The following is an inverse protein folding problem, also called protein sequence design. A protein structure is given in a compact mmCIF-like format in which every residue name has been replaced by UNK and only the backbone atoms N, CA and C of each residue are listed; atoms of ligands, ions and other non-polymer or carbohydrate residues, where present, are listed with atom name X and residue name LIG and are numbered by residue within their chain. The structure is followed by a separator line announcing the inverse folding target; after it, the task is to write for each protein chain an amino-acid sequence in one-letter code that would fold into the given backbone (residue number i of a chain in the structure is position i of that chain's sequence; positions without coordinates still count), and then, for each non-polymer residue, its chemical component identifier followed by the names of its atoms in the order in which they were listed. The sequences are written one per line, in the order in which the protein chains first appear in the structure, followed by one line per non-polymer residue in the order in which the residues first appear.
data_IF_778222373407
#
_entry.id   IF_778222373407
#
_cell.length_a   1.000
_cell.length_b   1.000
_cell.length_c   1.000
_cell.angle_alpha   90.00
_cell.angle_beta   90.00
_cell.angle_gamma   90.00
#
_symmetry.space_group_name_H-M   'P 1'
#
loop_
_entity.id
_entity.type
_entity.pdbx_description
1 polymer ?
#
# COMPACT_ATOMS: atom_id res chain seq x y z
N UNK A 1 -32.59 20.65 9.87
CA UNK A 1 -31.47 20.32 10.08
C UNK A 1 -31.19 19.25 8.68
N UNK A 2 -30.06 19.38 7.85
CA UNK A 2 -29.80 18.55 7.31
C UNK A 2 -28.99 17.89 7.80
N UNK A 3 -29.25 16.28 7.86
CA UNK A 3 -28.27 15.16 8.44
C UNK A 3 -26.69 15.30 7.61
N UNK A 4 -25.52 15.37 8.19
CA UNK A 4 -24.55 15.20 7.94
C UNK A 4 -24.81 14.35 7.00
N UNK A 5 -23.99 14.54 5.28
CA UNK A 5 -23.79 13.11 4.77
C UNK A 5 -22.97 12.15 5.03
N UNK A 6 -23.28 10.66 5.44
CA UNK A 6 -22.77 10.09 5.50
C UNK A 6 -20.87 9.99 4.56
N UNK A 7 -19.77 9.67 5.27
CA UNK A 7 -18.74 10.04 4.28
C UNK A 7 -18.99 8.63 3.54
N UNK A 8 -18.28 8.85 1.98
CA UNK A 8 -18.61 7.56 1.09
C UNK A 8 -16.91 6.71 1.87
N UNK A 9 -16.93 5.18 0.72
CA UNK A 9 -16.42 4.56 1.21
C UNK A 9 -15.07 5.56 0.77
N UNK A 10 -14.40 6.28 -0.12
CA UNK A 10 -13.34 6.64 -0.30
C UNK A 10 -12.91 7.37 0.69
N UNK A 11 -13.88 8.57 1.17
CA UNK A 11 -13.85 8.98 2.32
C UNK A 11 -13.38 8.12 3.32
N UNK A 12 -13.66 7.27 3.54
CA UNK A 12 -13.18 6.65 5.39
C UNK A 12 -11.89 5.74 4.79
N UNK A 13 -11.58 5.52 3.47
CA UNK A 13 -10.59 4.96 3.03
C UNK A 13 -9.50 5.87 3.14
N UNK A 14 -9.31 7.49 2.74
CA UNK A 14 -8.44 8.05 3.02
C UNK A 14 -8.31 8.30 4.64
N UNK A 15 -8.95 8.57 5.18
CA UNK A 15 -9.14 8.36 6.40
C UNK A 15 -8.48 7.49 7.27
N UNK A 16 -8.64 6.44 7.26
CA UNK A 16 -8.37 5.16 7.64
C UNK A 16 -6.37 5.18 7.27
N UNK A 17 -6.44 5.42 5.72
CA UNK A 17 -4.84 5.60 5.60
C UNK A 17 -3.80 6.61 6.14
N UNK A 18 -4.53 7.65 6.81
CA UNK A 18 -4.42 8.69 7.48
C UNK A 18 -3.56 8.15 8.79
N UNK A 19 -4.57 7.42 9.77
CA UNK A 19 -4.35 6.58 10.67
C UNK A 19 -3.60 5.67 10.21
N UNK A 20 -3.05 4.70 9.59
CA UNK A 20 -1.98 4.22 9.02
C UNK A 20 -0.47 4.78 9.35
N UNK A 21 -0.78 5.71 8.50
CA UNK A 21 0.27 6.56 8.05
C UNK A 21 1.09 6.81 9.18
N UNK A 22 0.12 7.23 10.85
CA UNK A 22 0.54 7.54 11.69
C UNK A 22 0.98 6.73 12.36
N UNK A 23 0.23 5.56 12.46
CA UNK A 23 1.02 3.80 13.15
C UNK A 23 2.34 3.59 12.82
N UNK A 24 2.85 3.74 11.16
CA UNK A 24 3.35 3.44 10.26
C UNK A 24 4.75 4.51 10.31
N UNK A 25 4.55 5.75 11.18
CA UNK A 25 5.54 5.95 10.99
C UNK A 25 5.90 7.33 9.83
N UNK A 26 5.41 7.20 8.99
CA UNK A 26 5.21 7.78 7.47
C UNK A 26 4.42 9.14 7.12
N UNK A 27 4.37 9.55 7.95
CA UNK A 27 3.59 10.65 7.76
C UNK A 27 3.68 11.95 7.17
N UNK A 28 5.24 12.12 6.53
CA UNK A 28 5.83 12.71 5.87
C UNK A 28 5.18 12.63 4.35
N UNK A 29 5.17 11.82 3.73
CA UNK A 29 4.68 11.03 2.70
C UNK A 29 3.15 11.38 2.76
N UNK A 30 2.73 12.09 1.25
CA UNK A 30 1.60 12.52 0.60
C UNK A 30 0.87 10.97 -0.20
N UNK A 31 0.01 10.53 -0.01
CA UNK A 31 -0.85 9.49 -0.16
C UNK A 31 -1.93 9.98 -0.87
N UNK A 32 -2.15 9.48 -2.23
CA UNK A 32 -3.50 10.14 -2.93
C UNK A 32 -4.44 8.62 -3.00
N UNK A 33 -5.44 8.66 -2.41
CA UNK A 33 -6.68 7.11 -2.92
C UNK A 33 -6.83 8.12 -3.87
N UNK A 34 -6.61 7.02 -5.23
CA UNK A 34 -7.57 7.01 -6.37
C UNK A 34 -8.68 6.62 -6.31
N UNK A 35 -9.93 7.22 -6.68
CA UNK A 35 -10.87 7.54 -6.87
C UNK A 35 -12.33 6.41 -7.57
N UNK A 36 -11.19 6.05 -8.59
CA UNK A 36 -11.53 4.90 -9.85
C UNK A 36 -11.53 3.51 -9.04
N UNK A 37 -12.38 3.12 -9.79
CA UNK A 37 -12.39 1.37 -9.69
C UNK A 37 -11.29 1.57 -10.95
N UNK A 38 -10.00 0.74 -9.92
CA UNK A 38 -8.63 -0.20 -10.73
C UNK A 38 -9.17 -1.74 -11.58
N UNK A 39 -8.17 -1.51 -12.48
CA UNK A 39 -8.27 -3.14 -12.53
C UNK A 39 -6.78 -3.91 -12.31
N UNK A 40 -6.46 -3.78 -11.08
CA UNK A 40 -5.64 -4.22 -10.57
C UNK A 40 -5.87 -5.85 -10.10
N UNK A 41 -4.88 -6.65 -10.56
CA UNK A 41 -4.84 -8.10 -10.37
C UNK A 41 -4.81 -8.83 -9.12
N UNK A 42 -4.39 -7.36 -8.25
CA UNK A 42 -4.47 -7.65 -6.68
C UNK A 42 -5.58 -7.12 -6.13
N UNK A 43 -5.82 -6.91 -4.82
CA UNK A 43 -6.92 -6.33 -3.92
C UNK A 43 -6.35 -4.86 -4.05
N UNK A 44 -5.25 -4.60 -3.84
CA UNK A 44 -4.70 -2.78 -4.02
C UNK A 44 -2.77 -3.22 -4.73
N UNK A 45 -2.84 -1.51 -5.02
CA UNK A 45 -1.54 -1.46 -5.36
C UNK A 45 -1.26 -0.22 -4.28
N UNK A 46 -0.13 0.19 -4.40
CA UNK A 46 0.83 1.29 -4.76
C UNK A 46 1.54 1.70 -5.26
N UNK A 47 2.15 2.74 -5.53
CA UNK A 47 3.09 3.28 -6.26
C UNK A 47 3.82 4.55 -6.10
N UNK A 48 5.02 4.17 -5.20
CA UNK A 48 5.63 5.32 -4.58
C UNK A 48 6.76 6.21 -5.35
N UNK A 49 6.66 7.18 -5.20
CA UNK A 49 7.55 8.24 -5.56
C UNK A 49 8.75 8.67 -4.73
N UNK A 50 9.63 7.87 -4.22
CA UNK A 50 10.17 8.06 -3.21
C UNK A 50 10.83 9.58 -3.13
N UNK A 51 11.59 10.06 -3.67
CA UNK A 51 12.29 11.40 -4.47
C UNK A 51 11.23 12.57 -3.90
N UNK A 52 10.02 12.09 -4.40
CA UNK A 52 8.53 13.31 -4.16
C UNK A 52 7.90 13.22 -2.85
N UNK A 53 8.53 12.01 -1.47
CA UNK A 53 7.66 11.43 -1.05
C UNK A 53 6.08 11.36 -1.08
N UNK A 54 5.75 10.59 -2.11
CA UNK A 54 4.30 11.10 -2.50
C UNK A 54 3.85 9.18 -3.02
N UNK A 55 2.85 9.09 -3.03
CA UNK A 55 2.55 7.72 -3.45
C UNK A 55 0.75 7.81 -4.10
N UNK A 56 0.11 6.70 -5.04
CA UNK A 56 -0.75 6.94 -5.32
C UNK A 56 -1.54 4.89 -4.72
N UNK A 57 -2.53 4.93 -3.67
CA UNK A 57 -2.58 4.19 -3.56
C UNK A 57 -3.82 3.86 -4.36
N UNK A 58 -4.22 2.63 -5.07
CA UNK A 58 -5.46 1.84 -5.94
C UNK A 58 -5.92 0.81 -4.70
N UNK A 59 -7.32 0.46 -4.92
CA UNK A 59 -7.70 -0.54 -4.83
C UNK A 59 -8.51 -1.19 -5.24
N UNK A 60 -9.02 -2.49 -5.75
CA UNK A 60 -9.77 -3.26 -6.43
C UNK A 60 -11.72 -3.34 -6.38
N UNK A 61 -12.35 -3.60 -6.95
CA UNK A 61 -13.48 -4.05 -6.44
C UNK A 61 -13.38 -4.98 -5.19
N UNK A 62 -12.96 -5.95 -5.47
CA UNK A 62 -12.97 -7.37 -4.69
C UNK A 62 -12.10 -6.60 -2.89
N UNK A 63 -11.56 -5.48 -3.15
CA UNK A 63 -11.03 -4.98 -1.62
C UNK A 63 -12.19 -4.79 -0.58
N UNK A 64 -13.12 -3.87 -1.44
CA UNK A 64 -13.86 -3.97 -0.50
C UNK A 64 -14.92 -4.98 0.36
N UNK A 65 -15.24 -6.21 -0.55
CA UNK A 65 -15.98 -7.36 -0.32
C UNK A 65 -15.19 -8.23 0.64
N UNK A 66 -13.36 -7.78 1.30
CA UNK A 66 -13.31 -8.67 2.20
C UNK A 66 -13.50 -8.08 3.67
N UNK A 67 -13.07 -8.70 4.37
CA UNK A 67 -13.25 -8.48 6.28
C UNK A 67 -12.72 -7.70 6.33
N UNK A 68 -12.68 -6.80 7.38
CA UNK A 68 -12.00 -5.65 8.01
C UNK A 68 -10.84 -6.06 8.17
N UNK A 69 -10.41 -7.25 8.54
CA UNK A 69 -9.07 -7.64 9.39
C UNK A 69 -8.01 -7.90 7.79
N UNK A 70 -8.88 -8.16 6.85
CA UNK A 70 -7.88 -8.57 5.65
C UNK A 70 -7.77 -7.23 4.77
N UNK A 71 -8.92 -6.14 5.20
CA UNK A 71 -8.89 -5.17 4.43
C UNK A 71 -7.35 -4.54 5.36
N UNK A 72 -7.28 -4.33 6.25
CA UNK A 72 -6.39 -3.87 7.10
C UNK A 72 -4.84 -4.66 6.91
N UNK A 73 -4.84 -5.90 7.14
CA UNK A 73 -3.96 -6.38 6.74
C UNK A 73 -3.23 -5.91 4.60
N UNK A 74 -3.78 -5.83 4.20
CA UNK A 74 -4.13 -5.49 2.94
C UNK A 74 -3.08 -4.08 2.42
N UNK A 75 -3.77 -3.38 3.16
CA UNK A 75 -3.52 -1.94 3.66
C UNK A 75 -1.95 -1.74 3.93
N UNK A 76 -1.98 -2.13 4.98
CA UNK A 76 -0.29 -2.28 6.04
C UNK A 76 0.37 -2.70 4.75
N UNK A 77 0.03 -4.18 4.14
CA UNK A 77 1.10 -4.44 3.27
C UNK A 77 1.53 -3.03 1.99
N UNK A 78 0.59 -2.73 1.64
CA UNK A 78 0.56 -1.68 0.12
C UNK A 78 1.35 -0.70 0.95
N UNK A 79 1.19 0.04 2.22
CA UNK A 79 1.73 0.68 2.95
C UNK A 79 3.21 0.38 3.45
N UNK A 80 3.82 -0.18 3.43
CA UNK A 80 4.96 -0.94 4.16
C UNK A 80 6.26 -0.90 2.51
N UNK A 81 5.58 -0.92 1.22
CA UNK A 81 6.06 -0.48 0.15
C UNK A 81 6.96 0.85 0.35
N UNK A 82 6.30 1.55 0.87
CA UNK A 82 6.92 2.98 1.29
C UNK A 82 7.83 2.78 2.07
N UNK A 83 8.31 2.01 3.01
CA UNK A 83 9.24 2.02 3.98
C UNK A 83 9.96 1.29 3.07
N UNK A 84 9.75 0.17 2.21
CA UNK A 84 10.95 -0.24 1.32
C UNK A 84 11.51 0.54 0.36
N UNK A 85 10.72 1.51 -0.49
CA UNK A 85 10.81 2.20 -1.39
C UNK A 85 12.33 2.81 -1.98
N UNK A 86 12.48 3.54 -1.07
CA UNK A 86 13.97 3.91 -1.42
C UNK A 86 15.37 2.38 -1.64
N UNK A 87 15.19 1.41 -0.62
CA UNK A 87 16.09 0.26 -1.00
C UNK A 87 15.37 -0.11 -2.15
N UNK A 88 14.54 -0.36 -2.58
CA UNK A 88 13.78 -0.89 -4.14
C UNK A 88 14.61 0.43 -5.07
N UNK A 89 14.20 1.55 -4.95
CA UNK A 89 15.35 2.34 -5.75
C UNK A 89 16.76 2.52 -5.76
N UNK A 90 17.09 2.08 -4.55
CA UNK A 90 18.95 1.96 -4.31
C UNK A 90 18.71 0.45 -5.42
N UNK A 91 18.37 -0.60 -5.09
CA UNK A 91 18.53 -1.49 -5.79
C UNK A 91 18.44 -1.76 -8.04
N UNK A 92 17.29 -0.98 -8.38
CA UNK A 92 17.21 -0.70 -9.54
C UNK A 92 18.18 0.18 -10.19
N UNK A 93 18.84 0.97 -9.45
CA UNK A 93 19.99 1.67 -9.42
C UNK A 93 21.32 0.90 -10.09
N UNK A 94 21.00 -0.52 -9.70
CA UNK A 94 22.11 -1.54 -9.51
C UNK A 94 22.05 -2.02 -11.34
N UNK A 95 20.76 -2.03 -12.20
CA UNK A 95 20.15 -2.83 -13.09
C UNK A 95 21.30 -2.34 -14.15
N UNK A 96 22.21 -1.41 -14.55
CA UNK A 96 22.88 -1.11 -15.55
C UNK A 96 24.17 -1.60 -15.43
N UNK A 97 24.48 -1.80 -14.22
CA UNK A 97 25.59 -2.87 -13.77
C UNK A 97 25.80 -4.28 -13.21
N UNK A 98 24.75 -4.60 -13.47
CA UNK A 98 23.88 -6.38 -13.67
C UNK A 98 24.07 -6.31 -14.99
N UNK A 99 23.66 -5.40 -16.17
CA UNK A 99 23.83 -5.99 -17.25
C UNK A 99 22.51 -6.86 -17.65
N UNK A 100 21.88 -7.16 -18.72
CA UNK A 100 21.03 -7.74 -19.09
C UNK A 100 20.43 -8.92 -18.53
N UNK A 101 21.27 -9.93 -18.87
CA UNK A 101 20.93 -11.41 -17.84
C UNK A 101 21.15 -11.53 -16.31
N UNK A 102 21.92 -10.32 -15.85
CA UNK A 102 22.51 -10.30 -14.99
C UNK A 102 20.94 -9.82 -13.82
N UNK A 103 20.68 -8.82 -14.38
CA UNK A 103 19.56 -8.46 -14.02
C UNK A 103 18.41 -9.16 -13.77
N UNK A 104 17.60 -10.00 -15.24
CA UNK A 104 16.92 -10.66 -15.34
C UNK A 104 16.91 -11.92 -14.64
N UNK A 105 18.05 -12.07 -13.47
CA UNK A 105 17.82 -13.30 -12.83
C UNK A 105 17.81 -13.07 -11.19
N UNK A 106 18.63 -11.67 -11.04
CA UNK A 106 18.23 -11.05 -9.97
C UNK A 106 17.09 -10.61 -9.42
N UNK A 107 16.57 -9.91 -9.96
CA UNK A 107 15.14 -8.69 -9.81
C UNK A 107 14.31 -9.52 -9.73
N UNK A 108 13.68 -10.72 -10.41
CA UNK A 108 12.26 -11.27 -9.70
C UNK A 108 13.38 -12.05 -8.06
N UNK A 109 13.95 -12.17 -7.97
CA UNK A 109 14.59 -13.16 -6.48
C UNK A 109 14.28 -11.88 -5.65
N UNK A 110 15.27 -10.82 -5.88
CA UNK A 110 14.74 -9.61 -4.83
C UNK A 110 13.09 -9.16 -4.68
N UNK A 111 12.40 -9.13 -5.43
CA UNK A 111 10.89 -8.78 -5.32
C UNK A 111 10.68 -9.50 -4.85
N UNK A 112 10.79 -11.05 -5.55
CA UNK A 112 10.21 -12.21 -4.22
C UNK A 112 10.46 -12.11 -2.93
N UNK A 113 11.37 -11.79 -2.93
CA UNK A 113 12.56 -11.80 -1.43
C UNK A 113 12.03 -10.67 -0.46
N UNK A 114 11.31 -9.08 -1.33
CA UNK A 114 10.73 -8.15 -0.33
C UNK A 114 8.98 -8.22 0.00
N UNK A 115 8.72 -8.85 -1.10
CA UNK A 115 7.59 -9.13 -1.00
C UNK A 115 7.04 -10.24 0.47
N UNK A 116 7.89 -11.06 0.44
CA UNK A 116 7.68 -11.92 1.44
C UNK A 116 7.93 -11.34 3.12
N UNK A 117 8.80 -10.58 2.83
CA UNK A 117 9.55 -9.21 3.97
C UNK A 117 8.08 -8.63 4.22
N UNK A 118 7.56 -7.85 3.27
CA UNK A 118 6.64 -6.89 3.76
C UNK A 118 5.15 -7.69 3.93
N UNK A 119 4.87 -9.00 3.23
CA UNK A 119 3.81 -9.60 3.95
C UNK A 119 3.96 -10.21 5.60
N UNK A 120 5.39 -10.86 5.48
CA UNK A 120 5.71 -10.79 7.30
C UNK A 120 5.04 -10.11 7.82
N UNK A 121 5.97 -8.84 7.92
CA UNK A 121 5.75 -7.48 8.72
C UNK A 121 4.12 -6.89 8.66
N UNK A 122 3.73 -7.32 7.93
CA UNK A 122 2.16 -6.65 7.77
C UNK A 122 1.35 -7.32 8.79
N UNK A 123 1.81 -8.84 8.67
CA UNK A 123 0.87 -9.89 9.16
C UNK A 123 1.31 -9.76 10.67
N UNK A 124 2.60 -9.46 11.60
CA UNK A 124 2.68 -9.40 12.16
C UNK A 124 2.31 -7.74 13.05
N UNK A 125 1.98 -6.93 12.31
CA UNK A 125 2.07 -5.88 13.03
C UNK A 125 0.30 -5.49 12.68
N UNK A 126 -0.32 -5.92 12.02
CA UNK A 126 -1.92 -5.96 11.96
C UNK A 126 -2.71 -5.90 13.14
N UNK A 127 -2.57 -7.32 13.93
CA UNK A 127 -3.11 -7.20 15.14
C UNK A 127 -3.18 -6.10 16.32
N UNK A 128 -1.96 -5.18 16.17
CA UNK A 128 -1.73 -4.48 16.96
C UNK A 128 -2.48 -3.02 16.60
N UNK A 129 -2.87 -3.11 15.29
CA UNK A 129 -3.57 -1.85 14.74
C UNK A 129 -5.40 -1.88 14.66
N UNK A 130 -5.99 -0.70 14.43
CA UNK A 130 -7.09 -0.21 14.30
C UNK A 130 -7.83 -1.13 13.20
N UNK A 131 -8.82 -1.48 13.12
CA UNK A 131 -9.64 -2.18 12.28
C UNK A 131 -10.71 -1.29 11.41
N UNK A 132 -10.52 -0.72 10.16
CA UNK A 132 -10.96 -0.41 9.28
C UNK A 132 -12.79 -0.17 9.50
N UNK A 133 -13.29 0.01 9.43
CA UNK A 133 -14.77 0.45 9.38
C UNK A 133 -15.21 1.08 7.87
N UNK A 134 -15.46 0.48 6.63
CA UNK A 134 -15.85 0.85 5.42
C UNK A 134 -17.42 1.09 5.37
N UNK A 135 -17.96 2.14 4.71
CA UNK A 135 -19.20 1.77 4.41
C UNK A 135 -19.19 0.74 3.36
N UNK A 136 -20.48 0.28 3.32
CA UNK A 136 -20.96 -0.73 2.55
C UNK A 136 -21.62 -0.43 1.23
N UNK A 137 -21.20 -0.38 -0.12
CA UNK A 137 -21.46 0.43 -0.86
C UNK A 137 -22.78 -0.10 -1.05
#
# INVERSE_FOLDING_TARGET
MAAAAKPDRFDALEAYVAELQEALGITVWKITVVREASDVEAWADINPHEQAESAELRVSYDFWKQTPDHQREILIHEMLHIVTARLDQTVEAMEEAFGKIGWAIFEPQYVNATERVVDHIAKLLAPNLPLPAFPKA
#
